data_IF_788605415023
#
_entry.id   IF_788605415023
#
_cell.length_a   1.000
_cell.length_b   1.000
_cell.length_c   1.000
_cell.angle_alpha   90.00
_cell.angle_beta   90.00
_cell.angle_gamma   90.00
#
_symmetry.space_group_name_H-M   'P 1'
#
loop_
_entity.id
_entity.type
_entity.pdbx_description
1 polymer ?
#
# COMPACT_ATOMS: atom_id res chain seq x y z
N UNK A 1 22.82 -22.19 -31.80
CA UNK A 1 22.04 -21.55 -32.07
C UNK A 1 22.20 -20.13 -31.32
N UNK A 2 22.12 -19.16 -32.08
CA UNK A 2 22.37 -17.61 -31.50
C UNK A 2 20.93 -17.25 -30.73
N UNK A 3 21.41 -17.19 -29.62
CA UNK A 3 19.43 -16.84 -28.54
C UNK A 3 19.85 -15.48 -28.78
N UNK A 4 20.76 -14.30 -29.56
CA UNK A 4 20.65 -12.78 -29.82
C UNK A 4 19.34 -11.82 -30.08
N UNK A 5 18.37 -12.68 -29.66
CA UNK A 5 16.62 -11.87 -29.57
C UNK A 5 16.85 -11.19 -28.17
N UNK A 6 16.83 -10.23 -29.17
CA UNK A 6 16.92 -9.19 -27.82
C UNK A 6 15.52 -8.77 -27.99
N UNK A 7 14.81 -8.78 -26.95
CA UNK A 7 13.05 -8.93 -26.46
C UNK A 7 12.66 -7.38 -27.05
N UNK A 8 11.75 -7.25 -27.44
CA UNK A 8 11.24 -5.58 -27.80
C UNK A 8 10.79 -5.11 -26.64
N UNK A 9 11.49 -3.81 -26.11
CA UNK A 9 10.36 -2.99 -24.92
C UNK A 9 8.68 -3.46 -25.27
N UNK A 10 8.06 -3.57 -23.76
CA UNK A 10 7.08 -3.79 -23.35
C UNK A 10 6.72 -2.66 -23.86
N UNK A 11 5.00 -3.14 -24.85
CA UNK A 11 4.48 -2.01 -25.05
C UNK A 11 2.41 -2.14 -25.11
N UNK A 12 2.25 -1.70 -24.86
CA UNK A 12 0.58 -1.56 -24.40
C UNK A 12 -0.09 -0.85 -25.66
N UNK A 13 -1.30 -0.48 -25.95
CA UNK A 13 -2.42 -0.19 -27.01
C UNK A 13 -3.50 -0.17 -26.65
N UNK A 14 -3.90 1.50 -26.22
CA UNK A 14 -5.35 1.40 -25.92
C UNK A 14 -6.16 2.49 -26.72
N UNK A 15 -7.61 1.59 -26.92
CA UNK A 15 -8.03 2.22 -28.52
C UNK A 15 -9.07 2.98 -27.88
N UNK A 16 -8.71 4.33 -27.07
CA UNK A 16 -9.17 5.67 -26.69
C UNK A 16 -9.66 6.43 -27.50
N UNK A 17 -10.60 6.65 -28.27
CA UNK A 17 -11.30 7.66 -29.32
C UNK A 17 -11.64 9.00 -28.24
N UNK A 18 -12.19 9.71 -28.79
CA UNK A 18 -12.28 11.86 -28.67
C UNK A 18 -12.65 11.51 -26.85
N UNK A 19 -13.48 10.75 -26.44
CA UNK A 19 -14.69 10.54 -25.22
C UNK A 19 -14.16 9.80 -24.49
N UNK A 20 -14.14 8.67 -25.55
CA UNK A 20 -13.73 7.23 -24.14
C UNK A 20 -13.25 6.95 -23.00
N UNK A 21 -12.26 8.50 -23.13
CA UNK A 21 -11.55 8.30 -21.39
C UNK A 21 -12.91 9.34 -20.19
N UNK A 22 -13.96 9.70 -20.61
CA UNK A 22 -15.08 10.39 -19.92
C UNK A 22 -16.06 9.11 -19.62
N UNK A 23 -16.19 7.66 -20.98
CA UNK A 23 -16.65 6.77 -20.05
C UNK A 23 -16.57 5.84 -19.83
N UNK A 24 -14.92 5.66 -19.11
CA UNK A 24 -13.95 5.04 -18.23
C UNK A 24 -15.02 4.68 -17.14
N UNK A 25 -15.07 3.66 -16.53
CA UNK A 25 -15.73 3.18 -15.36
C UNK A 25 -14.53 3.37 -14.61
N UNK A 26 -14.64 3.57 -13.04
CA UNK A 26 -13.38 3.43 -12.04
C UNK A 26 -13.07 2.18 -12.31
N UNK A 27 -12.89 1.23 -12.85
CA UNK A 27 -12.72 -0.18 -12.72
C UNK A 27 -11.29 0.15 -14.15
N UNK A 28 -12.28 0.67 -15.08
CA UNK A 28 -11.61 0.60 -16.56
C UNK A 28 -10.34 1.63 -16.31
N UNK A 29 -10.55 2.58 -15.37
CA UNK A 29 -9.35 3.44 -14.87
C UNK A 29 -8.58 2.62 -14.50
N UNK A 30 -8.81 2.04 -13.31
CA UNK A 30 -7.61 1.56 -12.42
C UNK A 30 -7.05 0.45 -13.53
N UNK A 31 -7.40 -0.12 -15.07
CA UNK A 31 -6.32 -1.05 -15.64
C UNK A 31 -6.02 -0.24 -16.27
N UNK A 32 -5.89 0.18 -16.77
CA UNK A 32 -5.13 1.75 -17.75
C UNK A 32 -4.05 1.89 -16.78
N UNK A 33 -4.43 2.51 -15.49
CA UNK A 33 -3.16 2.55 -14.65
C UNK A 33 -1.95 1.74 -14.51
N UNK A 34 -2.61 0.25 -14.38
CA UNK A 34 -2.02 -0.92 -13.92
C UNK A 34 -1.17 -1.63 -15.42
N UNK A 35 -1.55 -1.14 -16.43
CA UNK A 35 -1.09 -0.95 -17.54
C UNK A 35 0.25 -0.45 -18.14
N UNK A 36 -0.46 0.62 -17.63
CA UNK A 36 1.00 1.62 -17.94
C UNK A 36 1.93 1.46 -16.77
N UNK A 37 1.79 0.76 -15.51
CA UNK A 37 2.89 0.23 -14.62
C UNK A 37 3.32 -0.66 -15.28
N UNK A 38 2.47 -1.76 -15.80
CA UNK A 38 3.32 -3.20 -16.27
C UNK A 38 4.36 -2.33 -17.56
N UNK A 39 3.59 -1.61 -18.26
CA UNK A 39 4.67 -1.46 -19.66
C UNK A 39 5.71 -0.57 -18.91
N UNK A 40 5.81 0.40 -17.81
CA UNK A 40 7.19 1.33 -17.42
C UNK A 40 8.05 0.23 -16.47
N UNK A 41 7.95 -0.81 -16.17
CA UNK A 41 8.14 -2.17 -15.26
C UNK A 41 7.83 -1.64 -13.99
N UNK A 42 6.81 -0.86 -13.75
CA UNK A 42 7.09 -0.25 -12.13
C UNK A 42 6.48 -1.39 -11.44
N UNK A 43 6.94 -1.77 -10.59
CA UNK A 43 6.44 -2.88 -8.98
C UNK A 43 5.42 -1.79 -8.44
N UNK A 44 4.72 -1.65 -8.60
CA UNK A 44 3.25 -0.85 -7.52
C UNK A 44 2.88 -2.14 -6.41
N UNK A 45 3.20 -1.68 -5.04
CA UNK A 45 3.09 -2.42 -3.99
C UNK A 45 1.92 -2.10 -3.29
N UNK A 46 1.08 -2.89 -3.55
CA UNK A 46 -0.42 -2.74 -2.57
C UNK A 46 0.22 -1.54 -1.41
N UNK A 47 -0.75 -0.61 -1.16
CA UNK A 47 -0.90 0.38 -0.04
C UNK A 47 -1.41 -0.43 1.14
N UNK A 48 -0.19 -0.18 2.38
CA UNK A 48 -0.82 -1.07 3.32
C UNK A 48 -2.39 -0.30 4.27
N UNK A 49 -2.75 -1.61 4.73
CA UNK A 49 -4.25 -1.38 5.64
C UNK A 49 -3.69 -1.23 7.05
N UNK A 50 -4.69 -0.90 7.73
CA UNK A 50 -4.63 -0.51 8.80
C UNK A 50 -6.15 -0.35 9.84
N UNK A 51 -6.53 -1.17 10.32
CA UNK A 51 -7.89 -1.27 11.11
C UNK A 51 -7.09 -1.26 12.89
N UNK A 52 -8.21 -1.11 13.40
CA UNK A 52 -8.31 -0.76 14.75
C UNK A 52 -9.74 -0.94 15.43
N UNK A 53 -9.76 -1.65 16.61
CA UNK A 53 -10.77 -2.23 17.28
C UNK A 53 -10.62 -1.94 19.00
N UNK A 54 -11.31 -1.07 19.53
CA UNK A 54 -11.15 -1.49 21.26
C UNK A 54 -11.62 -2.67 21.78
N UNK A 55 -11.29 -3.04 22.90
CA UNK A 55 -11.44 -4.39 23.75
C UNK A 55 -12.18 -3.91 24.94
N UNK A 56 -12.75 -4.86 25.29
CA UNK A 56 -13.74 -3.83 26.64
C UNK A 56 -12.93 -4.19 27.77
N UNK A 57 -11.92 -4.84 27.88
CA UNK A 57 -10.49 -4.37 28.90
C UNK A 57 -9.92 -3.59 29.04
N UNK A 58 -10.26 -2.03 27.32
CA UNK A 58 -9.67 -0.96 27.68
C UNK A 58 -8.02 -0.80 26.94
N UNK A 59 -7.56 -2.14 26.09
CA UNK A 59 -7.14 -2.67 25.34
C UNK A 59 -7.04 -2.49 23.72
N UNK A 60 -6.33 -2.26 22.80
CA UNK A 60 -6.68 -1.31 20.82
C UNK A 60 -5.76 -3.12 20.68
N UNK A 61 -6.77 -3.55 19.87
CA UNK A 61 -6.39 -4.35 18.62
C UNK A 61 -6.13 -3.35 17.45
N UNK A 62 -4.99 -3.22 17.04
CA UNK A 62 -4.35 -2.97 15.72
C UNK A 62 -4.42 -4.10 15.00
N UNK A 63 -5.02 -3.99 13.42
CA UNK A 63 -4.40 -4.83 12.55
C UNK A 63 -4.03 -3.98 11.07
N UNK A 64 -3.04 -5.13 10.78
CA UNK A 64 -2.55 -4.29 9.73
C UNK A 64 -1.65 -5.27 8.84
N UNK A 65 -1.21 -4.68 7.12
CA UNK A 65 -1.03 -5.39 6.35
C UNK A 65 0.88 -4.46 6.33
N UNK A 66 1.85 -5.58 5.85
CA UNK A 66 3.61 -4.59 5.66
C UNK A 66 3.43 -4.62 7.29
N UNK A 67 4.10 -3.72 7.44
CA UNK A 67 5.19 -3.45 9.21
C UNK A 67 4.12 -2.52 9.77
N UNK A 68 4.25 -2.41 10.76
CA UNK A 68 3.59 -1.42 12.04
C UNK A 68 4.52 -0.56 12.33
N UNK A 69 4.44 0.27 12.53
CA UNK A 69 5.55 1.32 13.25
C UNK A 69 4.63 2.29 14.18
N UNK A 70 5.61 2.64 15.40
CA UNK A 70 4.53 3.59 16.35
C UNK A 70 5.77 4.72 16.63
N UNK A 71 5.30 5.78 16.81
CA UNK A 71 5.93 6.92 17.58
C UNK A 71 5.12 7.89 18.60
N UNK A 72 6.41 8.24 19.30
CA UNK A 72 5.92 9.01 20.91
C UNK A 72 5.49 10.76 19.93
N UNK A 73 5.60 10.79 19.13
CA UNK A 73 5.14 12.18 18.45
C UNK A 73 5.11 12.79 17.24
N UNK A 74 3.94 13.41 16.80
CA UNK A 74 3.83 13.54 15.24
C UNK A 74 4.73 14.85 14.47
N UNK A 75 5.10 15.80 15.54
CA UNK A 75 5.59 17.35 15.54
C UNK A 75 7.30 16.66 15.19
N UNK A 76 7.50 15.40 15.93
CA UNK A 76 9.06 14.68 15.66
C UNK A 76 9.21 13.91 15.93
N UNK A 77 8.78 13.24 14.72
CA UNK A 77 8.60 11.43 14.99
C UNK A 77 9.95 10.59 15.14
N UNK A 78 9.60 10.01 15.39
CA UNK A 78 10.85 8.95 15.94
C UNK A 78 9.57 7.29 15.67
N UNK A 79 9.52 6.93 14.01
CA UNK A 79 9.07 5.95 13.75
C UNK A 79 10.01 4.37 13.66
N UNK A 80 9.35 4.05 15.05
CA UNK A 80 9.78 2.47 15.19
C UNK A 80 9.13 1.18 14.62
N UNK A 81 9.95 0.08 14.30
CA UNK A 81 8.87 -0.90 13.64
C UNK A 81 8.59 -1.65 15.11
N UNK A 82 7.51 -1.92 15.17
CA UNK A 82 6.22 -2.51 16.16
C UNK A 82 6.68 -4.38 16.43
N UNK A 83 7.15 -5.32 16.97
CA UNK A 83 7.26 -6.76 16.76
C UNK A 83 5.76 -6.98 16.44
N UNK A 84 5.61 -7.59 15.43
CA UNK A 84 4.23 -8.69 15.23
C UNK A 84 4.21 -8.76 13.59
N UNK A 85 2.94 -9.76 13.26
CA UNK A 85 2.55 -9.82 11.85
C UNK A 85 1.12 -9.69 11.86
N UNK A 86 0.52 -9.09 11.08
CA UNK A 86 -0.86 -9.27 10.73
C UNK A 86 -1.78 -8.45 12.03
N UNK A 87 -1.33 -8.74 12.93
CA UNK A 87 -2.15 -7.89 14.21
C UNK A 87 -1.33 -7.27 15.63
N UNK A 88 -1.51 -6.47 16.37
CA UNK A 88 -1.10 -6.64 17.56
C UNK A 88 -2.07 -5.65 18.67
N UNK A 89 -1.96 -6.89 19.69
CA UNK A 89 -2.97 -6.09 21.12
C UNK A 89 -2.23 -5.05 21.92
N UNK A 90 -2.60 -3.70 21.84
CA UNK A 90 -1.81 -2.39 22.34
C UNK A 90 -2.20 -2.30 23.32
N UNK A 91 -2.06 -2.66 24.83
CA UNK A 91 -2.49 -2.09 26.40
C UNK A 91 -2.25 -0.51 26.70
N UNK A 92 -3.07 0.13 27.18
CA UNK A 92 -3.14 1.32 27.61
C UNK A 92 -2.14 1.82 28.32
N UNK A 93 -1.13 2.83 28.24
CA UNK A 93 -0.25 3.12 28.90
C UNK A 93 -0.74 4.73 29.27
N UNK A 94 -0.19 5.39 30.58
CA UNK A 94 -0.56 6.84 30.13
C UNK A 94 0.22 7.83 29.19
N UNK A 95 0.81 7.24 28.42
CA UNK A 95 1.41 8.20 27.57
C UNK A 95 1.17 7.68 26.22
N UNK A 96 0.71 9.04 25.33
CA UNK A 96 -0.10 9.30 23.81
C UNK A 96 1.26 8.17 23.03
N UNK A 97 0.90 7.57 22.21
CA UNK A 97 0.98 6.73 21.40
C UNK A 97 0.67 6.65 19.60
N UNK A 98 1.31 7.17 18.72
CA UNK A 98 1.13 7.26 17.30
C UNK A 98 1.32 5.95 16.99
N UNK A 99 0.63 5.21 15.46
CA UNK A 99 0.88 4.37 15.02
C UNK A 99 0.48 4.65 13.44
N UNK A 100 1.14 3.67 12.81
CA UNK A 100 1.32 3.83 11.23
C UNK A 100 1.63 2.31 10.33
N UNK A 101 0.95 1.95 9.53
CA UNK A 101 1.01 0.90 8.71
C UNK A 101 2.31 1.78 6.88
N UNK A 102 3.05 0.63 7.40
CA UNK A 102 4.44 1.18 6.13
C UNK A 102 4.52 -0.34 5.40
N UNK A 103 5.33 -0.02 4.26
CA UNK A 103 5.14 -1.10 3.21
C UNK A 103 6.40 -1.80 3.80
N UNK A 104 6.34 -3.20 3.54
CA UNK A 104 7.78 -4.08 4.08
C UNK A 104 9.15 -3.40 4.19
#
# INVERSE_FOLDING_TARGET
GFNDFVMPARRVFFFFGDNTITFATAAGLKLFDAAVDWALNIVVSAKPTLSVARQANGSVTVTFTGRLESSDSLTTPNWQTVTGTGSVNVQPSAQQKYYRAANP
#
